data_IF_818304154139
#
_entry.id   IF_818304154139
#
_cell.length_a   1.000
_cell.length_b   1.000
_cell.length_c   1.000
_cell.angle_alpha   90.00
_cell.angle_beta   90.00
_cell.angle_gamma   90.00
#
_symmetry.space_group_name_H-M   'P 1'
#
loop_
_entity.id
_entity.type
_entity.pdbx_description
1 polymer ?
#
# COMPACT_ATOMS: atom_id res chain seq x y z
N UNK A 1 -6.92 14.34 -19.10
CA UNK A 1 -7.45 12.32 -19.77
C UNK A 1 -6.96 11.55 -18.66
N UNK A 2 -7.48 10.30 -17.91
CA UNK A 2 -7.14 9.66 -17.18
C UNK A 2 -6.11 9.23 -17.97
N UNK A 3 -5.12 8.49 -17.87
CA UNK A 3 -4.38 8.29 -18.72
C UNK A 3 -4.37 6.60 -17.47
N UNK A 4 -4.28 5.20 -18.96
CA UNK A 4 -4.05 4.08 -18.06
C UNK A 4 -2.93 3.56 -18.64
N UNK A 5 -2.72 2.77 -17.57
CA UNK A 5 -0.86 1.74 -17.37
C UNK A 5 -1.44 0.75 -17.01
N UNK A 6 0.00 -0.29 -18.55
CA UNK A 6 -0.12 -1.89 -17.50
C UNK A 6 0.77 -1.48 -16.32
N UNK A 7 0.26 -2.23 -15.22
CA UNK A 7 0.99 -2.33 -14.12
C UNK A 7 2.25 -2.47 -13.98
N UNK A 8 3.16 -3.35 -14.50
CA UNK A 8 4.35 -2.93 -14.71
C UNK A 8 5.22 -1.84 -15.35
N UNK A 9 4.42 -1.16 -15.79
CA UNK A 9 5.05 0.22 -16.41
C UNK A 9 5.43 1.21 -15.08
N UNK A 10 4.35 1.42 -14.08
CA UNK A 10 4.28 1.66 -13.21
C UNK A 10 4.34 1.60 -11.40
N UNK A 11 4.47 -0.02 -11.24
CA UNK A 11 4.16 -0.44 -10.15
C UNK A 11 5.18 -1.69 -9.68
N UNK A 12 5.69 -1.59 -8.68
CA UNK A 12 6.01 -3.27 -8.38
C UNK A 12 5.29 -3.79 -7.58
N UNK A 13 5.42 -5.03 -7.40
CA UNK A 13 4.68 -6.22 -6.20
C UNK A 13 5.73 -6.61 -5.76
N UNK A 14 6.41 -6.81 -4.60
CA UNK A 14 7.23 -7.35 -4.05
C UNK A 14 7.31 -8.52 -4.23
N UNK A 15 6.34 -9.65 -3.97
CA UNK A 15 6.09 -10.63 -4.36
C UNK A 15 4.67 -10.95 -4.55
N UNK A 16 4.29 -12.70 -5.03
CA UNK A 16 3.08 -12.70 -5.61
C UNK A 16 1.66 -12.65 -4.20
N UNK A 17 1.92 -13.09 -3.36
CA UNK A 17 0.93 -12.78 -2.07
C UNK A 17 0.83 -11.66 -1.19
N UNK A 18 1.56 -10.62 -1.93
CA UNK A 18 1.33 -9.33 -1.44
C UNK A 18 0.29 -8.55 -1.93
N UNK A 19 -0.59 -7.32 -1.08
CA UNK A 19 -1.56 -7.08 -1.56
C UNK A 19 -1.43 -5.68 -2.04
N UNK A 20 -0.02 -5.03 -1.48
CA UNK A 20 -0.12 -3.56 -1.95
C UNK A 20 0.99 -3.23 -2.69
N UNK A 21 0.65 -2.65 -3.87
CA UNK A 21 2.46 -2.60 -4.83
C UNK A 21 3.03 -0.98 -4.41
N UNK A 22 3.98 -0.75 -4.90
CA UNK A 22 4.98 0.14 -4.27
C UNK A 22 5.28 0.77 -5.64
N UNK A 23 4.42 2.17 -6.27
CA UNK A 23 4.21 3.23 -7.18
C UNK A 23 5.82 3.31 -7.43
N UNK A 24 6.08 3.18 -8.94
CA UNK A 24 7.79 3.50 -9.43
C UNK A 24 7.87 5.23 -10.00
N UNK A 25 6.75 5.86 -9.97
CA UNK A 25 6.59 6.98 -10.46
C UNK A 25 5.21 7.58 -9.83
N UNK A 26 4.98 9.08 -9.77
CA UNK A 26 3.95 9.79 -9.44
C UNK A 26 3.15 9.09 -10.58
N UNK A 27 2.08 9.01 -9.61
CA UNK A 27 0.79 8.66 -10.98
C UNK A 27 -0.68 9.65 -10.05
N UNK A 28 -0.92 9.87 -11.32
CA UNK A 28 -2.44 11.09 -10.53
C UNK A 28 -3.89 10.88 -10.14
N UNK A 29 -4.42 11.15 -9.92
CA UNK A 29 -5.81 10.53 -9.07
C UNK A 29 -6.81 10.17 -10.20
N UNK A 30 -7.14 9.72 -10.24
CA UNK A 30 -8.11 8.74 -11.50
C UNK A 30 -7.24 7.59 -12.31
N UNK A 31 -5.71 7.62 -12.03
CA UNK A 31 -4.96 6.90 -13.21
C UNK A 31 -5.37 5.46 -12.96
N UNK A 32 -5.99 4.84 -14.22
CA UNK A 32 -6.45 3.41 -14.85
C UNK A 32 -4.95 2.81 -14.74
N UNK A 33 -5.32 2.02 -13.68
CA UNK A 33 -4.13 0.43 -13.76
C UNK A 33 -4.98 -1.33 -14.39
N UNK A 34 -4.06 -1.64 -15.22
CA UNK A 34 -4.33 -2.80 -15.88
C UNK A 34 -3.16 -4.05 -14.97
N UNK A 35 -4.11 -4.70 -14.37
CA UNK A 35 -2.78 -5.80 -13.42
C UNK A 35 -3.60 -7.27 -13.64
N UNK A 36 -2.91 -8.08 -14.85
CA UNK A 36 -3.48 -9.40 -15.08
C UNK A 36 -4.82 -9.32 -16.03
N UNK A 37 -6.00 -9.45 -14.54
CA UNK A 37 -6.99 -9.70 -15.71
C UNK A 37 -8.13 -8.51 -14.57
N UNK A 38 -7.80 -7.64 -13.68
CA UNK A 38 -7.76 -6.91 -12.64
C UNK A 38 -7.82 -5.36 -13.74
N UNK A 39 -8.91 -4.68 -13.43
CA UNK A 39 -8.50 -3.12 -13.47
C UNK A 39 -9.14 -2.48 -12.34
N UNK A 40 -8.27 -1.68 -12.28
CA UNK A 40 -9.25 -0.58 -10.82
C UNK A 40 -7.95 0.98 -11.90
N UNK A 41 -9.10 2.04 -11.13
CA UNK A 41 -8.56 3.51 -10.91
C UNK A 41 -7.86 3.69 -9.35
N UNK A 42 -6.80 4.74 -9.65
CA UNK A 42 -6.66 5.14 -8.58
C UNK A 42 -7.41 6.33 -7.82
N UNK A 43 -7.55 6.06 -6.50
CA UNK A 43 -8.67 6.70 -6.03
C UNK A 43 -7.99 8.56 -5.80
N UNK A 44 -6.57 8.36 -5.39
CA UNK A 44 -5.92 9.37 -5.32
C UNK A 44 -4.64 9.96 -5.79
N UNK A 45 -3.61 10.53 -6.33
CA UNK A 45 -2.35 10.85 -6.48
C UNK A 45 -1.45 9.99 -5.56
N UNK A 46 -0.94 9.32 -6.02
CA UNK A 46 0.01 7.95 -5.33
C UNK A 46 1.57 8.83 -5.64
N UNK A 47 2.13 8.80 -4.59
CA UNK A 47 3.80 9.62 -5.10
C UNK A 47 4.69 8.46 -5.28
N UNK A 48 6.13 8.08 -6.24
CA UNK A 48 6.85 7.26 -6.01
C UNK A 48 7.11 6.87 -4.78
N UNK A 49 7.48 5.49 -4.66
CA UNK A 49 7.56 5.00 -3.56
C UNK A 49 6.71 5.07 -2.12
N UNK A 50 5.55 5.40 -2.93
CA UNK A 50 4.38 5.22 -2.02
C UNK A 50 3.64 4.00 -2.64
N UNK A 51 2.56 3.59 -1.67
CA UNK A 51 1.91 2.43 -1.97
C UNK A 51 0.13 2.30 -2.22
N UNK A 52 -0.09 1.76 -2.72
CA UNK A 52 -1.69 1.25 -3.24
C UNK A 52 -1.78 0.06 -3.11
N UNK A 53 -3.68 -0.09 -2.85
CA UNK A 53 -3.37 -1.71 -2.98
C UNK A 53 -3.96 -1.90 -4.31
N UNK A 54 -4.15 -3.77 -4.29
CA UNK A 54 -3.99 -4.56 -5.77
C UNK A 54 -4.82 -5.14 -5.92
N UNK A 55 -5.36 -5.41 -4.40
CA UNK A 55 -6.47 -6.21 -4.42
C UNK A 55 -7.68 -5.42 -3.16
N UNK A 56 -8.77 -6.32 -2.69
CA UNK A 56 -9.68 -5.39 -1.65
C UNK A 56 -8.89 -5.86 -0.20
N UNK A 57 -8.30 -5.40 0.56
CA UNK A 57 -7.89 -5.89 2.27
C UNK A 57 -9.54 -5.29 3.01
N UNK A 58 -9.96 -6.01 3.86
CA UNK A 58 -10.82 -6.09 4.66
C UNK A 58 -10.34 -5.77 6.14
N UNK A 59 -11.21 -4.77 6.81
CA UNK A 59 -10.46 -4.42 8.15
C UNK A 59 -10.10 -5.70 9.04
N UNK A 60 -9.16 -4.95 9.68
CA UNK A 60 -8.37 -6.05 10.74
C UNK A 60 -7.68 -7.27 9.65
N UNK A 61 -7.28 -7.07 8.36
CA UNK A 61 -6.87 -8.10 7.47
C UNK A 61 -5.59 -7.61 7.23
N UNK A 62 -4.14 -8.06 6.82
CA UNK A 62 -2.62 -7.22 6.92
C UNK A 62 -1.99 -6.78 5.58
N UNK A 63 -2.21 -5.49 5.48
CA UNK A 63 -1.10 -5.47 4.41
C UNK A 63 0.12 -5.64 4.63
N UNK A 64 0.83 -6.70 3.19
CA UNK A 64 1.91 -7.49 3.45
C UNK A 64 2.54 -6.66 1.68
N UNK A 65 4.02 -6.84 2.27
CA UNK A 65 5.16 -6.24 1.57
C UNK A 65 6.03 -7.76 1.90
N UNK A 66 6.43 -8.34 1.12
CA UNK A 66 7.78 -9.18 1.41
C UNK A 66 7.20 -10.67 1.72
N UNK A 67 5.52 -11.03 1.57
CA UNK A 67 4.88 -11.77 2.28
C UNK A 67 4.82 -11.71 3.90
N UNK A 68 5.12 -10.57 4.31
CA UNK A 68 5.27 -9.85 5.93
C UNK A 68 4.27 -9.18 5.94
N UNK A 69 3.56 -8.82 6.96
CA UNK A 69 2.81 -7.68 7.56
C UNK A 69 4.01 -6.76 7.89
N UNK A 70 3.06 -5.50 8.00
CA UNK A 70 3.74 -3.85 7.72
C UNK A 70 2.64 -3.37 8.81
N UNK A 71 0.89 -3.55 8.32
CA UNK A 71 0.13 -2.94 8.80
C UNK A 71 -1.10 -3.65 8.86
N UNK A 72 -2.33 -3.11 9.71
CA UNK A 72 -3.22 -3.71 9.70
C UNK A 72 -4.53 -2.69 9.17
N UNK A 73 -5.49 -3.39 8.27
CA UNK A 73 -6.54 -2.64 7.68
C UNK A 73 -7.30 -1.90 9.12
N UNK A 74 -7.71 -0.66 9.12
CA UNK A 74 -8.56 0.24 9.95
C UNK A 74 -9.84 -0.17 9.52
N UNK A 75 -9.84 -0.08 7.97
CA UNK A 75 -10.98 0.33 7.11
C UNK A 75 -11.03 -0.73 6.07
N UNK A 76 -12.39 -0.90 5.14
CA UNK A 76 -11.83 -1.40 4.17
C UNK A 76 -11.44 -0.66 2.95
N UNK A 77 -10.02 -1.57 2.16
CA UNK A 77 -9.12 -0.63 1.46
C UNK A 77 -9.21 -1.56 -0.30
N UNK A 78 -9.73 -0.45 -1.33
CA UNK A 78 -10.32 -0.92 -2.05
C UNK A 78 -9.60 -0.96 -3.50
N UNK A 79 -8.94 -1.89 -4.31
CA UNK A 79 -7.90 -1.50 -5.27
C UNK A 79 -7.58 -0.22 -5.52
N UNK A 80 -6.75 0.02 -6.01
CA UNK A 80 -6.30 1.68 -6.37
C UNK A 80 -6.70 2.67 -5.44
N UNK A 81 -6.77 2.14 -3.76
CA UNK A 81 -7.13 2.77 -2.88
C UNK A 81 -5.44 3.13 -2.28
N UNK A 82 -4.82 4.39 -2.29
CA UNK A 82 -3.89 5.11 -1.62
C UNK A 82 -3.74 4.29 -0.29
N UNK A 83 -2.63 3.46 0.35
CA UNK A 83 -2.36 2.86 1.44
C UNK A 83 -1.87 3.94 2.13
N UNK A 84 -2.50 4.20 3.67
CA UNK A 84 -2.43 5.68 4.23
C UNK A 84 -2.01 5.18 5.67
N UNK A 85 -1.22 5.50 6.72
CA UNK A 85 -1.59 5.39 8.18
C UNK A 85 -1.54 6.99 8.65
N UNK A 86 -2.00 7.37 10.04
CA UNK A 86 -1.87 8.40 10.38
C UNK A 86 -0.30 8.92 10.47
N UNK A 87 1.01 8.23 10.78
CA UNK A 87 2.22 9.28 10.55
C UNK A 87 2.16 9.87 9.19
N UNK A 88 1.78 8.54 7.90
CA UNK A 88 2.34 9.31 6.44
C UNK A 88 1.08 10.80 6.75
N UNK A 89 0.08 10.74 6.96
CA UNK A 89 -0.74 11.60 6.80
C UNK A 89 0.24 13.04 7.69
N UNK A 90 0.08 13.05 8.74
CA UNK A 90 1.03 14.24 9.49
C UNK A 90 1.83 14.49 9.10
N UNK A 91 2.99 13.64 9.08
CA UNK A 91 4.06 14.12 7.50
C UNK A 91 3.54 14.89 6.41
N UNK A 92 2.75 14.36 5.42
CA UNK A 92 2.32 14.73 4.14
C UNK A 92 1.95 16.27 4.53
N UNK A 93 0.37 16.47 5.51
CA UNK A 93 -0.66 17.27 5.60
C UNK A 93 0.34 18.16 6.22
N UNK A 94 1.28 18.38 6.55
CA UNK A 94 2.33 19.76 6.94
C UNK A 94 3.27 19.73 6.09
N UNK A 95 3.17 19.71 4.88
CA UNK A 95 4.41 20.27 3.79
C UNK A 95 3.19 20.50 2.17
N UNK A 96 3.86 21.45 1.98
CA UNK A 96 3.10 22.28 0.40
C UNK A 96 3.17 21.20 -0.64
N UNK A 97 1.63 19.89 -0.71
CA UNK A 97 1.61 19.66 -2.05
C UNK A 97 0.43 19.88 -2.73
N UNK A 98 0.62 19.31 -3.87
CA UNK A 98 -0.30 20.17 -5.03
C UNK A 98 -1.22 18.88 -5.37
N UNK A 99 -1.47 18.05 -4.25
CA UNK A 99 -2.62 17.30 -4.70
C UNK A 99 -3.17 16.95 -3.52
N UNK A 100 -4.11 15.82 -3.54
CA UNK A 100 -5.12 15.75 -2.52
C UNK A 100 -4.58 14.79 -1.18
N UNK A 101 -4.81 14.61 -0.36
CA UNK A 101 -4.35 13.26 0.34
C UNK A 101 -6.00 12.50 1.04
N UNK A 102 -5.59 11.60 1.58
CA UNK A 102 -6.97 10.92 2.38
C UNK A 102 -7.51 11.61 3.17
N UNK A 103 -8.54 11.78 3.97
CA UNK A 103 -8.84 12.66 5.25
C UNK A 103 -8.48 11.22 6.07
N UNK A 104 -9.15 10.30 6.03
CA UNK A 104 -8.75 9.35 7.14
C UNK A 104 -7.45 8.58 7.01
N UNK A 105 -6.95 7.84 8.07
CA UNK A 105 -5.84 6.70 7.74
C UNK A 105 -6.56 5.13 7.74
N UNK A 106 -5.97 4.72 6.46
CA UNK A 106 -6.56 3.02 6.16
C UNK A 106 -6.03 1.96 6.42
N UNK A 107 -4.90 2.59 7.35
CA UNK A 107 -4.49 1.18 8.16
C UNK A 107 -3.15 1.37 9.86
N UNK A 108 -3.29 0.79 10.10
CA UNK A 108 -2.49 1.31 11.49
C UNK A 108 -0.99 -0.01 11.18
N UNK A 109 0.08 0.81 11.62
CA UNK A 109 1.38 -0.16 11.59
C UNK A 109 1.62 -1.27 12.81
N UNK A 110 2.00 -2.57 11.81
CA UNK A 110 2.00 -3.82 12.47
C UNK A 110 3.25 -4.39 12.35
N UNK A 111 3.88 -4.56 13.34
CA UNK A 111 4.95 -5.24 13.62
C UNK A 111 5.25 -6.41 14.36
N UNK A 112 5.27 -7.55 13.54
CA UNK A 112 5.41 -9.35 14.25
C UNK A 112 6.49 -9.04 14.98
N UNK A 113 6.93 -9.13 16.18
CA UNK A 113 7.67 -9.45 17.19
C UNK A 113 8.78 -10.50 16.73
N UNK A 114 9.86 -9.93 16.08
CA UNK A 114 10.57 -11.47 15.89
C UNK A 114 11.16 -11.96 17.48
N UNK A 115 11.23 -13.29 17.66
CA UNK A 115 11.43 -14.58 19.03
C UNK A 115 12.19 -14.97 18.62
N UNK A 116 13.54 -14.87 19.24
CA UNK A 116 14.63 -15.60 18.88
C UNK A 116 14.87 -16.44 20.20
N UNK A 117 15.48 -17.74 19.88
CA UNK A 117 16.16 -18.78 20.91
C UNK A 117 17.63 -18.20 20.49
N UNK A 118 18.12 -17.88 21.57
CA UNK A 118 19.83 -17.83 22.49
C UNK A 118 20.50 -19.14 22.23
N UNK A 119 19.60 -20.11 22.60
CA UNK A 119 19.70 -21.59 22.94
C UNK A 119 20.30 -22.38 21.68
N UNK A 120 19.26 -21.98 21.23
CA UNK A 120 19.30 -22.79 19.37
C UNK A 120 20.09 -22.26 18.31
N UNK A 121 19.99 -20.73 18.32
CA UNK A 121 19.78 -19.94 17.28
C UNK A 121 18.99 -19.84 15.98
N UNK A 122 17.46 -20.13 16.75
CA UNK A 122 16.38 -20.10 15.86
C UNK A 122 15.33 -19.39 16.22
N UNK A 123 14.62 -19.12 15.43
CA UNK A 123 13.24 -18.22 15.58
C UNK A 123 12.40 -18.89 16.75
N UNK A 124 11.63 -18.60 17.32
CA UNK A 124 10.66 -19.42 17.92
C UNK A 124 9.21 -19.12 17.18
N UNK A 125 8.62 -20.01 16.51
CA UNK A 125 7.02 -19.57 16.05
C UNK A 125 6.14 -19.30 17.21
#
# INVERSE_FOLDING_TARGET
MCQTYSFDEVARLPLPGDNVAIATQRLEAGTGINHGAASYHLSHTVMEGHRFAVAPIAPGDELLSWELPFGRATALIAPGAYACNQGMLDALGGRAIDFDLPVEPNFVDHIEPYRFDEGSFTSID
#
